data_IF_850481726722
#
_entry.id   IF_850481726722
#
_cell.length_a   1.000
_cell.length_b   1.000
_cell.length_c   1.000
_cell.angle_alpha   90.00
_cell.angle_beta   90.00
_cell.angle_gamma   90.00
#
_symmetry.space_group_name_H-M   'P 1'
#
loop_
_entity.id
_entity.type
_entity.pdbx_description
1 polymer ?
#
# COMPACT_ATOMS: atom_id res chain seq x y z
N UNK A 1 -2.85 -9.11 -29.77
CA UNK A 1 -2.95 -10.43 -29.05
C UNK A 1 -2.74 -9.93 -27.39
N UNK A 2 -3.40 -10.28 -26.47
CA UNK A 2 -3.05 -9.93 -25.17
C UNK A 2 -1.84 -10.65 -25.22
N UNK A 3 -0.24 -10.20 -24.52
CA UNK A 3 0.87 -10.66 -24.18
C UNK A 3 0.42 -11.74 -23.24
N UNK A 4 0.52 -13.07 -23.00
CA UNK A 4 0.32 -13.66 -22.09
C UNK A 4 1.91 -13.35 -21.04
N UNK A 5 1.06 -13.89 -19.72
CA UNK A 5 2.88 -13.55 -18.41
C UNK A 5 3.50 -14.44 -18.36
N UNK A 6 4.88 -13.66 -19.15
CA UNK A 6 6.40 -14.46 -19.03
C UNK A 6 6.36 -14.57 -17.64
N UNK A 7 7.29 -16.33 -17.41
CA UNK A 7 7.50 -16.63 -16.44
C UNK A 7 8.32 -15.97 -15.31
N UNK A 8 9.45 -14.83 -16.04
CA UNK A 8 9.92 -13.49 -15.54
C UNK A 8 8.71 -12.69 -14.63
N UNK A 9 7.61 -12.86 -15.91
CA UNK A 9 6.59 -11.10 -14.71
C UNK A 9 6.39 -12.07 -13.80
N UNK A 10 5.82 -13.25 -13.85
CA UNK A 10 5.39 -13.52 -12.48
C UNK A 10 6.05 -13.71 -11.33
N UNK A 11 7.88 -13.87 -11.53
CA UNK A 11 8.36 -13.73 -10.61
C UNK A 11 8.69 -12.80 -9.92
N UNK A 12 8.45 -11.77 -10.89
CA UNK A 12 8.38 -10.35 -10.69
C UNK A 12 7.45 -9.65 -9.30
N UNK A 13 6.52 -10.14 -10.35
CA UNK A 13 4.90 -9.79 -8.95
C UNK A 13 5.27 -10.64 -7.92
N UNK A 14 5.71 -11.86 -7.49
CA UNK A 14 6.23 -12.38 -6.61
C UNK A 14 6.61 -11.36 -5.89
N UNK A 15 7.62 -11.09 -6.16
CA UNK A 15 8.80 -10.76 -5.63
C UNK A 15 8.14 -9.28 -5.05
N UNK A 16 6.91 -8.55 -5.92
CA UNK A 16 6.62 -7.12 -5.42
C UNK A 16 5.16 -7.75 -4.14
N UNK A 17 5.03 -8.76 -4.26
CA UNK A 17 3.67 -9.24 -3.22
C UNK A 17 4.24 -9.40 -1.91
N UNK A 18 5.44 -10.28 -1.65
CA UNK A 18 6.44 -10.75 -1.05
C UNK A 18 7.02 -9.22 -0.19
N UNK A 19 8.14 -8.30 -1.08
CA UNK A 19 7.87 -7.09 -0.11
C UNK A 19 7.77 -6.13 0.28
N UNK A 20 5.69 -6.40 -0.35
CA UNK A 20 5.04 -5.27 0.22
C UNK A 20 4.83 -5.55 1.97
N UNK A 21 4.39 -7.38 1.80
CA UNK A 21 3.78 -8.32 2.83
C UNK A 21 4.73 -7.78 3.90
N UNK A 22 5.95 -8.21 3.69
CA UNK A 22 6.99 -8.55 4.54
C UNK A 22 7.22 -6.74 4.92
N UNK A 23 6.84 -5.86 4.19
CA UNK A 23 7.16 -4.25 4.66
C UNK A 23 6.47 -3.81 5.87
N UNK A 24 4.94 -4.63 5.77
CA UNK A 24 3.97 -4.03 7.29
C UNK A 24 4.47 -4.59 8.43
N UNK A 25 5.18 -5.65 8.32
CA UNK A 25 5.56 -6.68 9.36
C UNK A 25 6.70 -6.39 10.25
N UNK A 26 7.88 -5.70 8.66
CA UNK A 26 9.04 -4.94 8.84
C UNK A 26 8.66 -3.80 9.66
N UNK A 27 8.14 -3.30 9.83
CA UNK A 27 7.71 -1.29 9.75
C UNK A 27 7.06 -1.89 11.13
N UNK A 28 6.19 -3.15 11.26
CA UNK A 28 5.70 -3.36 13.07
C UNK A 28 7.26 -3.64 14.10
N UNK A 29 7.92 -4.11 13.49
CA UNK A 29 8.90 -4.62 14.38
C UNK A 29 9.53 -3.26 14.30
N UNK A 30 9.19 -2.36 13.69
CA UNK A 30 10.75 -1.35 13.51
C UNK A 30 10.20 -0.48 14.80
N UNK A 31 8.82 -0.19 14.56
CA UNK A 31 8.07 0.80 15.35
C UNK A 31 7.09 0.56 17.04
N UNK A 32 7.34 -0.98 16.92
CA UNK A 32 6.56 -1.58 17.68
C UNK A 32 7.88 -2.05 18.58
N UNK A 33 8.40 -2.61 18.27
CA UNK A 33 9.38 -4.39 18.80
C UNK A 33 10.77 -2.80 19.01
N UNK A 34 11.19 -2.39 18.51
CA UNK A 34 12.34 -1.62 18.39
C UNK A 34 11.96 -0.23 18.68
N UNK A 35 10.98 0.02 19.03
CA UNK A 35 10.54 1.68 19.87
C UNK A 35 11.18 2.34 18.59
N UNK A 36 11.68 2.26 17.51
CA UNK A 36 11.87 3.43 16.53
C UNK A 36 10.28 4.59 16.54
N UNK A 37 10.28 5.73 17.05
CA UNK A 37 8.80 6.52 16.40
C UNK A 37 8.59 6.87 15.01
N UNK A 38 7.39 6.36 15.05
CA UNK A 38 6.63 6.46 13.40
C UNK A 38 7.01 7.50 12.43
N UNK A 39 6.98 8.46 13.04
CA UNK A 39 7.02 9.50 12.10
C UNK A 39 9.05 9.59 11.82
N UNK A 40 9.65 9.24 12.98
CA UNK A 40 10.77 8.89 12.80
C UNK A 40 11.19 8.19 11.57
N UNK A 41 10.31 6.80 11.57
CA UNK A 41 10.79 5.83 10.60
C UNK A 41 10.71 6.20 9.64
N UNK A 42 9.66 6.83 9.52
CA UNK A 42 8.94 7.52 7.60
C UNK A 42 9.70 8.52 7.36
N UNK A 43 10.59 9.51 8.19
CA UNK A 43 11.79 10.23 7.69
C UNK A 43 12.94 9.47 7.30
N UNK A 44 13.43 8.66 8.39
CA UNK A 44 14.67 7.63 7.64
C UNK A 44 14.25 6.73 6.50
N UNK A 45 12.96 6.35 6.26
CA UNK A 45 12.48 5.60 4.58
C UNK A 45 12.75 6.56 3.78
N UNK A 46 12.61 7.79 3.80
CA UNK A 46 12.01 8.78 2.75
C UNK A 46 13.62 9.45 2.85
N UNK A 47 14.64 9.60 3.43
CA UNK A 47 16.05 9.79 3.43
C UNK A 47 16.71 8.70 2.42
N UNK A 48 16.46 7.88 2.75
CA UNK A 48 16.59 6.52 1.58
C UNK A 48 16.14 7.08 0.49
N UNK A 49 15.17 6.93 0.29
CA UNK A 49 14.63 6.82 -0.95
C UNK A 49 15.21 8.29 -1.53
N UNK A 50 15.44 9.19 -1.36
CA UNK A 50 15.96 10.22 -1.56
C UNK A 50 17.52 10.04 -2.05
N UNK A 51 18.36 9.65 -0.79
CA UNK A 51 19.47 9.15 -1.54
C UNK A 51 19.55 8.40 -2.49
N UNK A 52 19.02 7.30 -2.20
CA UNK A 52 19.05 6.63 -4.07
C UNK A 52 18.67 7.27 -5.05
N UNK A 53 17.75 8.00 -5.34
CA UNK A 53 16.90 8.68 -6.45
C UNK A 53 17.40 9.84 -6.82
N UNK A 54 18.63 10.39 -6.14
CA UNK A 54 18.70 12.00 -6.30
C UNK A 54 19.63 12.31 -7.06
N UNK A 55 19.94 11.25 -8.23
CA UNK A 55 20.25 11.26 -9.93
C UNK A 55 19.12 12.33 -10.60
N UNK A 56 17.61 11.21 -9.84
CA UNK A 56 16.59 11.77 -10.92
C UNK A 56 16.43 13.07 -10.16
N UNK A 57 16.26 13.67 -9.34
CA UNK A 57 16.19 14.82 -8.46
C UNK A 57 17.00 16.02 -9.12
N UNK A 58 17.80 15.86 -9.18
CA UNK A 58 19.28 16.67 -10.14
C UNK A 58 19.03 16.94 -11.46
N UNK A 59 17.77 16.55 -12.73
CA UNK A 59 17.47 15.71 -13.38
C UNK A 59 16.43 17.16 -14.00
N UNK A 60 16.03 17.75 -12.65
CA UNK A 60 15.32 18.98 -13.01
C UNK A 60 14.03 19.04 -12.42
N UNK A 61 13.36 20.06 -11.89
CA UNK A 61 11.90 20.33 -11.64
C UNK A 61 11.05 19.86 -12.77
N UNK A 62 9.65 19.11 -11.70
CA UNK A 62 8.20 19.02 -12.79
C UNK A 62 7.86 20.18 -12.86
N UNK A 63 7.34 20.70 -13.63
CA UNK A 63 6.08 21.46 -14.42
C UNK A 63 5.40 21.79 -12.93
N UNK A 64 4.70 20.80 -12.27
CA UNK A 64 3.46 21.57 -11.44
C UNK A 64 4.18 20.84 -9.97
N UNK A 65 5.49 21.26 -9.61
CA UNK A 65 6.45 20.79 -8.46
C UNK A 65 5.30 20.97 -6.84
N UNK A 66 4.56 22.29 -6.88
CA UNK A 66 3.35 22.36 -5.20
C UNK A 66 2.52 21.10 -5.64
N UNK A 67 2.16 20.64 -7.07
CA UNK A 67 0.68 19.89 -6.79
C UNK A 67 1.48 18.56 -6.33
N UNK A 68 3.29 18.23 -7.17
CA UNK A 68 3.77 16.62 -7.62
C UNK A 68 3.92 16.12 -5.68
N UNK A 69 4.73 17.96 -5.25
CA UNK A 69 4.54 17.79 -3.83
C UNK A 69 3.67 16.99 -2.80
N UNK A 70 2.80 18.19 -3.21
CA UNK A 70 1.14 17.75 -2.34
C UNK A 70 0.35 16.06 -2.24
N UNK A 71 0.93 16.33 -3.22
CA UNK A 71 -0.01 14.40 -3.81
C UNK A 71 1.17 13.41 -3.22
N UNK A 72 2.73 14.05 -3.71
CA UNK A 72 3.53 12.93 -2.82
C UNK A 72 3.92 12.78 -2.04
N UNK A 73 3.44 13.76 -0.70
CA UNK A 73 3.57 13.51 0.54
C UNK A 73 2.13 12.86 0.70
N UNK A 74 0.99 13.03 -0.10
CA UNK A 74 0.03 12.58 0.80
C UNK A 74 0.00 11.02 0.27
N UNK A 75 0.96 10.14 -0.93
CA UNK A 75 0.51 8.56 -0.62
C UNK A 75 1.95 8.48 -0.52
N UNK A 76 2.88 9.06 0.47
CA UNK A 76 4.11 8.47 1.16
C UNK A 76 4.41 9.13 2.36
N UNK A 77 4.74 9.97 2.56
CA UNK A 77 4.88 10.75 4.55
C UNK A 77 3.77 10.54 4.43
N UNK A 78 2.21 10.70 4.54
CA UNK A 78 0.89 11.51 4.75
C UNK A 78 0.46 9.72 5.60
N UNK A 79 0.27 9.17 4.30
CA UNK A 79 -0.08 7.62 4.22
C UNK A 79 0.43 6.60 5.03
N UNK A 80 1.75 6.79 4.73
CA UNK A 80 2.71 5.42 5.86
C UNK A 80 3.24 5.96 6.58
N UNK A 81 3.11 7.18 7.00
CA UNK A 81 3.30 7.93 8.78
C UNK A 81 2.22 7.64 9.71
N UNK A 82 0.75 7.53 8.99
CA UNK A 82 -0.34 6.99 9.82
C UNK A 82 -0.43 5.45 10.14
N UNK A 83 0.02 4.92 8.38
CA UNK A 83 0.20 3.54 8.70
C UNK A 83 1.05 2.81 9.99
N UNK A 84 2.48 3.43 10.29
CA UNK A 84 3.16 3.08 11.13
C UNK A 84 2.59 3.76 12.76
N UNK A 85 2.51 4.79 12.65
CA UNK A 85 1.48 5.13 13.82
C UNK A 85 0.69 4.03 14.32
N UNK A 86 -0.48 3.97 13.23
CA UNK A 86 -1.16 2.78 13.33
C UNK A 86 -0.66 0.64 13.97
N UNK A 87 0.58 0.90 13.16
CA UNK A 87 1.25 -0.50 13.21
C UNK A 87 1.77 -0.37 14.93
N UNK A 88 2.07 0.60 15.49
CA UNK A 88 2.54 0.99 17.39
C UNK A 88 1.72 -0.16 18.04
N UNK A 89 0.36 -0.36 17.86
CA UNK A 89 -0.44 -0.99 18.54
C UNK A 89 -1.68 -2.14 17.76
N UNK A 90 -1.45 -1.89 16.49
CA UNK A 90 -2.33 -2.96 15.50
C UNK A 90 -1.59 -3.48 15.00
N UNK A 91 -2.24 -5.23 14.64
CA UNK A 91 -1.23 -6.36 14.03
C UNK A 91 -1.43 -5.89 12.77
N UNK A 92 0.49 -6.69 12.26
CA UNK A 92 0.15 -6.55 10.68
C UNK A 92 -0.88 -7.24 10.10
N UNK A 93 -1.27 -8.28 10.29
CA UNK A 93 -2.37 -9.08 10.28
C UNK A 93 -3.38 -8.26 9.67
N UNK A 94 -4.55 -7.40 10.94
CA UNK A 94 -4.91 -6.80 10.66
C UNK A 94 -4.58 -4.95 9.67
N UNK A 95 -4.08 -4.42 9.83
CA UNK A 95 -3.33 -3.78 8.28
C UNK A 95 -3.52 -3.86 7.03
N UNK A 96 -2.95 -5.32 7.00
CA UNK A 96 -3.06 -6.16 5.81
C UNK A 96 -4.52 -6.18 5.21
N UNK A 97 -5.48 -6.11 6.21
CA UNK A 97 -7.03 -6.36 5.86
C UNK A 97 -7.89 -5.04 5.67
N UNK A 98 -7.08 -4.09 6.84
CA UNK A 98 -7.54 -2.42 6.17
C UNK A 98 -7.00 -1.77 4.86
N UNK A 99 -5.80 -2.39 4.90
CA UNK A 99 -5.22 -1.87 3.49
C UNK A 99 -6.07 -2.44 2.48
N UNK A 100 -6.69 -3.14 2.38
CA UNK A 100 -7.63 -3.73 1.12
C UNK A 100 -8.70 -2.67 0.69
N UNK A 101 -8.93 -1.93 1.76
CA UNK A 101 -10.12 -0.44 1.81
C UNK A 101 -9.95 0.17 1.10
N UNK A 102 -8.04 0.27 0.28
CA UNK A 102 -7.64 1.28 -0.67
C UNK A 102 -7.97 1.15 -1.96
N UNK A 103 -8.29 0.05 -2.54
CA UNK A 103 -8.73 -0.16 -3.93
C UNK A 103 -10.40 0.29 -3.60
N UNK A 104 -11.25 -0.18 -3.34
CA UNK A 104 -12.88 0.44 -3.27
C UNK A 104 -12.44 2.29 -2.58
N UNK A 105 -11.76 2.63 -2.04
CA UNK A 105 -11.73 4.17 -2.10
C UNK A 105 -11.29 4.91 -3.00
N UNK A 106 -10.43 4.26 -3.54
CA UNK A 106 -9.69 4.90 -4.89
C UNK A 106 -11.19 5.04 -6.13
N UNK A 107 -11.65 3.73 -6.14
CA UNK A 107 -12.67 3.92 -6.82
C UNK A 107 -13.50 4.90 -6.73
N UNK A 108 -14.19 4.82 -4.94
CA UNK A 108 -15.23 6.10 -4.87
C UNK A 108 -15.06 7.11 -4.90
N UNK A 109 -13.54 7.69 -4.95
CA UNK A 109 -13.01 8.92 -4.91
C UNK A 109 -12.82 8.89 -6.66
N UNK A 110 -12.59 8.11 -7.49
CA UNK A 110 -12.60 8.41 -9.07
C UNK A 110 -13.98 8.70 -9.43
N UNK A 111 -15.53 8.17 -8.94
CA UNK A 111 -16.52 8.47 -9.10
C UNK A 111 -16.80 10.28 -8.89
N UNK A 112 -16.40 10.35 -7.46
CA UNK A 112 -16.38 11.47 -7.18
C UNK A 112 -15.74 12.37 -8.01
N UNK A 113 -14.16 12.70 -7.78
CA UNK A 113 -13.75 13.34 -8.22
C UNK A 113 -13.44 13.56 -9.87
N UNK A 114 -13.88 12.33 -10.61
CA UNK A 114 -13.28 12.08 -11.86
C UNK A 114 -14.80 12.08 -12.66
N UNK A 115 -15.81 11.81 -11.89
CA UNK A 115 -16.87 11.77 -12.75
C UNK A 115 -16.90 10.41 -13.15
N UNK A 116 -16.34 9.31 -12.94
CA UNK A 116 -15.89 7.87 -13.42
C UNK A 116 -17.56 7.20 -13.21
N UNK A 117 -18.18 6.65 -13.99
CA UNK A 117 -19.40 5.71 -13.90
C UNK A 117 -18.63 4.52 -13.76
N UNK A 118 -19.38 3.75 -12.75
CA UNK A 118 -19.45 2.16 -12.07
C UNK A 118 -20.75 1.50 -12.13
N UNK A 119 -20.37 0.35 -12.40
CA UNK A 119 -21.00 -0.83 -12.95
C UNK A 119 -21.85 -1.09 -11.75
N UNK A 120 -23.10 -1.79 -11.34
CA UNK A 120 -23.54 -2.43 -10.04
C UNK A 120 -22.28 -3.15 -9.29
N UNK A 121 -21.76 -4.03 -10.58
CA UNK A 121 -21.24 -5.07 -9.54
C UNK A 121 -19.84 -4.38 -9.00
N UNK A 122 -19.61 -3.80 -9.17
CA UNK A 122 -18.23 -3.04 -8.75
C UNK A 122 -18.73 -1.87 -7.65
N UNK A 123 -20.25 -1.72 -7.80
CA UNK A 123 -20.28 -0.93 -5.94
C UNK A 123 -20.80 -2.23 -5.50
N UNK A 124 -21.33 -3.54 -5.71
CA UNK A 124 -21.13 -4.64 -4.80
C UNK A 124 -19.71 -4.97 -4.08
N UNK A 125 -19.19 -4.73 -4.99
CA UNK A 125 -17.12 -5.52 -4.46
C UNK A 125 -16.95 -4.05 -3.73
N UNK A 126 -17.14 -2.78 -3.78
CA UNK A 126 -16.91 -1.91 -3.03
C UNK A 126 -17.66 -2.20 -1.59
N UNK A 127 -18.94 -2.56 -1.41
CA UNK A 127 -19.68 -2.84 0.07
C UNK A 127 -19.10 -3.95 0.72
N UNK A 128 -19.27 -4.56 -0.16
CA UNK A 128 -18.26 -6.21 0.51
C UNK A 128 -16.98 -5.76 1.01
N UNK A 129 -16.23 -5.20 0.10
CA UNK A 129 -15.04 -4.79 1.01
C UNK A 129 -14.81 -3.85 1.75
N UNK A 130 -15.44 -3.08 1.96
CA UNK A 130 -15.61 -2.01 3.27
C UNK A 130 -16.32 -2.49 4.17
N UNK A 131 -17.49 -3.24 4.10
CA UNK A 131 -18.19 -4.38 5.25
C UNK A 131 -17.46 -5.02 5.48
N UNK A 132 -16.59 -5.64 4.83
CA UNK A 132 -15.66 -6.77 5.78
C UNK A 132 -14.76 -6.39 6.08
N UNK A 133 -13.75 -5.33 5.87
CA UNK A 133 -13.28 -4.17 6.59
C UNK A 133 -13.42 -3.47 8.09
N UNK A 134 -14.74 -3.25 7.74
CA UNK A 134 -15.38 -2.70 9.03
C UNK A 134 -15.63 -3.67 10.04
N UNK A 135 -15.97 -5.08 9.90
CA UNK A 135 -16.13 -6.21 10.56
C UNK A 135 -14.93 -6.78 11.46
N UNK A 136 -13.15 -6.70 10.42
CA UNK A 136 -12.59 -6.60 10.96
C UNK A 136 -12.14 -5.82 11.34
N UNK A 137 -12.03 -4.61 11.75
CA UNK A 137 -11.98 -3.28 12.68
C UNK A 137 -13.06 -3.08 13.68
N UNK A 138 -13.76 -3.55 13.87
CA UNK A 138 -15.00 -3.48 14.69
C UNK A 138 -15.19 -4.71 15.86
N UNK A 139 -14.12 -5.23 15.66
CA UNK A 139 -14.20 -6.95 16.53
C UNK A 139 -13.33 -6.36 17.65
N UNK A 140 -13.75 -6.55 18.90
CA UNK A 140 -13.39 -6.03 20.56
C UNK A 140 -11.86 -6.64 20.48
N UNK A 141 -11.11 -5.80 21.20
CA UNK A 141 -9.63 -6.36 21.47
C UNK A 141 -8.78 -7.17 20.82
N UNK A 142 -8.67 -7.71 19.97
CA UNK A 142 -7.89 -9.25 19.39
C UNK A 142 -7.01 -8.86 18.46
N UNK A 143 -7.32 -7.92 17.61
CA UNK A 143 -6.98 -7.17 16.43
C UNK A 143 -6.26 -6.02 16.34
N UNK A 144 -6.07 -5.79 17.89
CA UNK A 144 -5.31 -4.58 17.96
C UNK A 144 -6.07 -3.38 18.13
N UNK A 145 -5.24 -2.40 18.78
CA UNK A 145 -6.30 -1.15 19.57
C UNK A 145 -7.11 -0.87 17.99
N UNK A 146 -8.26 -0.66 18.64
CA UNK A 146 -8.91 0.44 17.06
C UNK A 146 -8.60 1.66 17.05
N UNK A 147 -7.82 2.40 18.26
CA UNK A 147 -7.53 3.64 17.24
C UNK A 147 -5.82 3.59 16.70
N UNK A 148 -5.76 2.41 16.38
CA UNK A 148 -4.22 2.03 15.65
C UNK A 148 -4.77 1.58 14.46
N UNK A 149 -5.81 0.43 14.38
CA UNK A 149 -6.43 0.18 13.26
C UNK A 149 -6.98 1.87 12.14
N UNK A 150 -7.62 2.88 13.30
CA UNK A 150 -8.42 3.91 12.95
C UNK A 150 -7.14 4.68 12.11
N UNK A 151 -5.62 4.91 12.58
CA UNK A 151 -4.62 5.60 11.83
C UNK A 151 -4.57 4.65 11.18
N UNK A 152 -4.34 3.62 10.87
CA UNK A 152 -4.14 2.70 9.27
C UNK A 152 -5.06 3.15 8.76
N UNK A 153 -6.33 2.94 8.83
CA UNK A 153 -7.33 3.56 7.76
C UNK A 153 -7.24 4.95 7.45
N UNK A 154 -6.81 5.65 7.94
CA UNK A 154 -6.70 7.05 7.79
C UNK A 154 -5.30 7.52 6.81
N UNK A 155 -4.29 6.54 7.41
CA UNK A 155 -3.58 6.32 5.84
C UNK A 155 -3.61 6.06 4.89
N UNK A 156 -4.42 4.80 4.23
CA UNK A 156 -5.16 4.38 3.67
C UNK A 156 -6.31 5.57 2.76
N UNK A 157 -7.10 6.16 3.48
CA UNK A 157 -7.98 7.30 2.70
C UNK A 157 -6.71 8.02 2.14
N UNK A 158 -6.06 8.54 2.81
CA UNK A 158 -5.28 9.73 2.19
C UNK A 158 -4.73 9.15 1.06
N UNK A 159 -4.19 7.86 0.59
CA UNK A 159 -3.30 7.41 0.00
C UNK A 159 -4.25 7.02 -1.25
N UNK A 160 -5.62 6.86 -0.65
CA UNK A 160 -6.44 6.28 -2.16
C UNK A 160 -6.85 7.50 -2.45
N UNK A 161 -7.29 8.65 -1.65
CA UNK A 161 -7.57 10.23 -2.54
C UNK A 161 -6.49 10.34 -3.11
N UNK A 162 -5.17 10.79 -2.90
CA UNK A 162 -4.37 11.31 -3.44
C UNK A 162 -3.79 10.74 -5.06
N UNK A 163 -4.10 9.10 -5.08
CA UNK A 163 -3.98 8.28 -5.90
C UNK A 163 -4.71 8.28 -7.39
N UNK A 164 -6.12 9.00 -7.08
CA UNK A 164 -6.83 9.25 -7.96
C UNK A 164 -6.17 10.46 -8.98
N UNK A 165 -5.22 11.58 -8.30
CA UNK A 165 -4.90 12.77 -8.61
C UNK A 165 -3.72 12.56 -9.13
N UNK A 166 -2.95 11.45 -9.10
CA UNK A 166 -2.18 11.13 -9.66
C UNK A 166 -1.23 10.86 -11.09
N UNK A 167 -3.18 10.22 -11.81
CA UNK A 167 -2.82 10.41 -12.91
C UNK A 167 -2.97 11.81 -14.08
N UNK A 168 -3.22 12.63 -13.36
CA UNK A 168 -2.93 14.38 -13.65
C UNK A 168 -1.90 14.50 -13.87
N UNK A 169 -0.74 13.97 -13.34
CA UNK A 169 0.70 14.35 -13.12
C UNK A 169 1.41 13.33 -14.40
N UNK A 170 1.96 14.57 -15.27
CA UNK A 170 2.75 14.41 -15.90
C UNK A 170 4.18 14.22 -15.89
N UNK A 171 4.61 12.77 -14.91
CA UNK A 171 5.84 12.44 -14.30
C UNK A 171 5.48 11.25 -14.13
N UNK A 172 7.09 11.00 -14.88
CA UNK A 172 7.75 9.37 -14.43
C UNK A 172 7.62 8.56 -12.83
N UNK A 173 7.13 7.74 -12.73
CA UNK A 173 6.79 6.94 -11.21
C UNK A 173 8.20 6.88 -10.27
N UNK A 174 9.34 6.98 -11.12
CA UNK A 174 10.41 7.55 -10.04
C UNK A 174 10.82 8.21 -9.39
N UNK A 175 10.38 9.25 -10.48
CA UNK A 175 10.84 10.89 -10.25
C UNK A 175 9.67 11.17 -9.34
N UNK A 176 8.46 10.75 -9.21
CA UNK A 176 7.40 11.36 -8.31
C UNK A 176 7.75 10.75 -7.04
N UNK A 177 8.62 8.99 -7.14
CA UNK A 177 8.57 9.00 -5.97
C UNK A 177 9.97 9.44 -5.16
N UNK A 178 10.77 9.96 -6.04
CA UNK A 178 12.46 10.81 -5.27
C UNK A 178 11.67 12.36 -4.82
N UNK A 179 10.54 12.93 -5.49
CA UNK A 179 10.05 14.21 -4.99
C UNK A 179 9.11 14.27 -3.60
N UNK A 180 8.43 13.28 -4.09
CA UNK A 180 7.53 12.21 -2.73
C UNK A 180 8.64 12.24 -1.00
N UNK A 181 9.39 11.73 -1.72
CA UNK A 181 10.58 11.47 -0.37
C UNK A 181 10.94 13.11 -0.16
N UNK A 182 11.04 13.84 -0.82
CA UNK A 182 11.66 15.40 -0.70
C UNK A 182 10.37 16.23 0.27
N UNK A 183 9.56 15.64 -0.32
CA UNK A 183 7.84 16.56 0.65
C UNK A 183 8.12 16.08 1.84
N UNK A 184 7.64 14.78 1.71
CA UNK A 184 7.78 13.62 2.96
C UNK A 184 8.99 14.14 4.24
N UNK A 185 10.21 14.45 3.57
CA UNK A 185 10.94 15.12 4.80
C UNK A 185 10.89 15.86 5.11
N UNK A 186 10.53 17.03 4.07
CA UNK A 186 10.19 18.53 4.48
C UNK A 186 9.32 18.54 5.51
N UNK A 187 8.12 17.15 5.55
CA UNK A 187 6.87 17.73 6.58
C UNK A 187 7.45 16.70 7.97
N UNK A 188 7.51 15.24 7.65
CA UNK A 188 7.90 14.74 8.56
C UNK A 188 9.04 15.00 9.61
N UNK A 189 10.11 15.73 9.02
CA UNK A 189 11.21 15.70 9.98
C UNK A 189 10.87 16.51 10.99
N UNK A 190 9.97 17.77 10.43
CA UNK A 190 9.84 18.75 11.73
C UNK A 190 8.45 18.25 12.74
N UNK A 191 7.77 17.72 12.09
CA UNK A 191 6.43 16.56 12.85
C UNK A 191 7.23 15.63 14.02
N UNK A 192 8.14 14.96 13.38
CA UNK A 192 8.61 14.27 14.98
C UNK A 192 9.16 14.63 15.47
N UNK A 193 9.98 15.89 15.46
CA UNK A 193 10.56 16.58 16.11
C UNK A 193 10.21 17.18 17.30
N UNK A 194 9.00 17.73 16.79
CA UNK A 194 8.21 18.56 17.27
C UNK A 194 6.54 17.66 18.54
N UNK A 195 6.56 16.26 18.19
CA UNK A 195 5.77 15.40 18.19
C UNK A 195 6.34 13.89 19.16
N UNK A 196 7.52 13.49 18.46
CA UNK A 196 8.20 12.49 19.10
C UNK A 196 9.13 12.55 19.80
N UNK A 197 9.69 11.94 20.95
CA UNK A 197 10.97 11.42 21.44
C UNK A 197 11.62 10.37 21.05
N UNK A 198 12.97 10.27 21.71
CA UNK A 198 13.43 9.09 22.10
C UNK A 198 14.37 8.72 20.08
N UNK A 199 14.12 9.45 19.24
CA UNK A 199 14.62 8.84 17.90
C UNK A 199 16.05 8.59 18.09
N UNK A 200 17.21 9.07 18.45
CA UNK A 200 18.29 8.71 18.53
C UNK A 200 18.33 7.84 19.57
N UNK A 201 18.22 7.42 20.47
CA UNK A 201 17.82 6.10 21.73
C UNK A 201 17.77 4.87 21.05
N UNK A 202 16.30 4.90 20.48
CA UNK A 202 15.53 3.67 19.27
C UNK A 202 16.71 3.40 18.64
N UNK A 203 17.68 4.24 17.70
CA UNK A 203 18.56 3.53 16.91
C UNK A 203 19.73 3.16 17.82
N UNK A 204 20.37 3.86 18.90
CA UNK A 204 21.68 3.96 19.24
C UNK A 204 21.26 1.79 19.79
N UNK A 205 19.97 1.84 20.71
CA UNK A 205 19.68 0.71 21.49
C UNK A 205 19.69 -1.06 20.67
N UNK A 206 19.55 -0.70 19.07
CA UNK A 206 19.51 -1.69 18.02
C UNK A 206 20.00 -1.12 16.42
N UNK A 207 21.20 -0.65 16.43
CA UNK A 207 21.51 0.39 15.14
C UNK A 207 21.04 -0.59 13.86
N UNK A 208 22.15 -2.00 13.82
CA UNK A 208 21.83 -2.51 13.17
C UNK A 208 20.24 -3.08 12.55
N UNK A 209 19.45 -3.38 13.69
CA UNK A 209 17.97 -3.70 13.14
C UNK A 209 17.74 -2.66 12.53
N UNK A 210 17.74 -1.27 13.17
CA UNK A 210 17.22 -0.42 12.60
C UNK A 210 17.55 -0.36 11.11
N UNK A 211 18.98 -0.28 10.92
CA UNK A 211 19.08 0.31 9.73
C UNK A 211 18.91 -0.72 8.78
N UNK A 212 18.61 -2.44 8.95
CA UNK A 212 17.92 -3.17 8.25
C UNK A 212 16.55 -2.92 8.07
N UNK A 213 15.42 -2.79 8.91
CA UNK A 213 14.81 -2.01 8.36
C UNK A 213 14.09 -0.90 7.33
N UNK A 214 14.77 0.55 7.92
CA UNK A 214 14.98 1.17 7.02
C UNK A 214 15.57 0.87 5.41
N UNK A 215 16.61 0.16 5.49
CA UNK A 215 17.22 -0.09 3.71
C UNK A 215 16.37 -1.13 3.41
N UNK A 216 15.79 -2.02 3.92
CA UNK A 216 14.40 -2.96 3.48
C UNK A 216 13.20 -2.14 2.79
N UNK A 217 12.81 -1.01 4.02
CA UNK A 217 11.22 -0.30 3.62
C UNK A 217 11.94 0.62 2.42
N UNK A 218 13.44 1.29 2.47
CA UNK A 218 13.45 1.98 1.53
C UNK A 218 13.88 2.03 0.07
N UNK A 219 14.43 1.00 0.50
CA UNK A 219 15.42 0.52 -0.74
C UNK A 219 15.06 -0.68 -1.63
N UNK A 220 14.60 -1.98 -0.99
CA UNK A 220 13.99 -2.94 -1.31
C UNK A 220 12.05 -2.78 -1.82
N UNK A 221 11.51 -1.89 -0.57
CA UNK A 221 10.45 -1.73 -1.11
C UNK A 221 10.10 -0.39 -1.85
N UNK A 222 10.75 0.59 -2.02
CA UNK A 222 10.11 1.95 -2.10
C UNK A 222 10.88 1.90 -3.53
N UNK A 223 12.41 1.56 -4.31
CA UNK A 223 12.51 2.03 -4.93
C UNK A 223 12.60 0.62 -6.16
N UNK A 224 12.74 -0.70 -5.03
CA UNK A 224 13.03 -1.64 -6.10
C UNK A 224 11.17 -2.50 -6.09
N UNK A 225 10.50 -2.83 -5.48
CA UNK A 225 9.24 -2.95 -5.39
C UNK A 225 7.89 -2.51 -6.39
N UNK A 226 8.28 -1.12 -5.78
CA UNK A 226 7.07 -0.36 -6.69
C UNK A 226 7.95 0.04 -7.73
N UNK A 227 9.48 0.41 -8.53
CA UNK A 227 9.68 0.26 -9.71
C UNK A 227 9.24 -0.93 -10.79
N UNK A 228 9.63 -1.80 -10.19
CA UNK A 228 9.16 -3.24 -10.75
C UNK A 228 7.75 -3.59 -11.00
N UNK A 229 7.11 -3.19 -10.26
CA UNK A 229 5.41 -3.34 -10.25
C UNK A 229 4.88 -2.11 -11.56
N UNK A 230 5.92 -0.93 -11.39
CA UNK A 230 5.66 0.38 -12.31
C UNK A 230 5.99 -0.35 -13.76
N UNK A 231 7.10 -1.30 -13.95
CA UNK A 231 7.86 -1.90 -14.87
C UNK A 231 6.93 -2.55 -15.33
N UNK A 232 6.43 -3.63 -15.24
CA UNK A 232 5.34 -4.39 -15.91
C UNK A 232 3.77 -3.82 -15.84
N UNK A 233 3.63 -3.09 -15.23
CA UNK A 233 2.02 -2.05 -15.25
C UNK A 233 2.08 -1.49 -16.82
N UNK A 234 3.38 -1.02 -17.47
CA UNK A 234 3.69 -0.61 -18.81
C UNK A 234 3.59 -1.42 -19.26
N UNK A 235 4.11 -2.58 -19.25
CA UNK A 235 4.52 -3.66 -20.35
C UNK A 235 3.02 -4.63 -20.62
N UNK A 236 2.13 -4.65 -19.50
CA UNK A 236 1.13 -6.03 -19.75
C UNK A 236 -0.27 -5.00 -19.59
N UNK A 237 -1.33 -6.19 -19.70
CA UNK A 237 -2.64 -5.42 -19.34
C UNK A 237 -2.59 -4.99 -18.25
N UNK A 238 -2.99 -4.34 -17.44
CA UNK A 238 -3.73 -4.03 -15.95
C UNK A 238 -4.71 -4.76 -15.16
N UNK A 239 -5.33 -5.71 -16.70
CA UNK A 239 -6.13 -6.83 -15.68
C UNK A 239 -5.98 -8.11 -15.47
N UNK A 240 -4.27 -8.18 -16.09
CA UNK A 240 -3.83 -9.22 -15.75
C UNK A 240 -2.95 -8.64 -14.56
N UNK A 241 -2.03 -7.78 -14.52
CA UNK A 241 -1.49 -7.43 -13.07
C UNK A 241 -1.70 -6.74 -11.98
N UNK A 242 -2.59 -6.13 -11.95
CA UNK A 242 -3.88 -5.78 -10.57
C UNK A 242 -4.57 -7.17 -10.10
N UNK A 243 -4.88 -7.93 -10.63
CA UNK A 243 -5.08 -9.05 -9.77
C UNK A 243 -4.66 -9.86 -8.69
N UNK A 244 -2.95 -9.63 -9.56
CA UNK A 244 -1.65 -10.32 -8.54
C UNK A 244 -1.45 -9.62 -7.62
N UNK A 245 -1.73 -8.59 -7.39
CA UNK A 245 -1.89 -8.05 -6.09
C UNK A 245 -2.72 -8.30 -4.62
N UNK A 246 -3.69 -9.11 -4.97
CA UNK A 246 -4.51 -9.91 -3.76
C UNK A 246 -3.22 -10.63 -3.28
N UNK A 247 -2.49 -11.41 -3.51
CA UNK A 247 -1.55 -11.98 -2.52
C UNK A 247 -0.94 -11.32 -1.51
N UNK A 248 -0.46 -10.04 -1.53
CA UNK A 248 0.08 -9.06 -0.66
C UNK A 248 -0.42 -9.49 0.44
N UNK A 249 -1.88 -9.17 1.02
CA UNK A 249 -2.81 -9.59 2.00
C UNK A 249 -2.75 -10.77 2.52
N UNK A 250 -2.78 -11.50 1.77
CA UNK A 250 -2.67 -13.25 2.39
C UNK A 250 -1.35 -13.55 2.77
N UNK A 251 -0.19 -12.79 2.29
CA UNK A 251 1.42 -12.95 2.64
C UNK A 251 1.42 -11.95 3.94
N UNK A 252 0.28 -11.23 3.72
CA UNK A 252 0.92 -10.32 5.44
C UNK A 252 0.12 -10.86 6.52
N UNK A 253 -1.10 -12.15 6.47
CA UNK A 253 -1.20 -12.62 7.57
C UNK A 253 -0.59 -13.88 7.84
N UNK A 254 0.15 -14.44 6.65
CA UNK A 254 0.84 -15.57 6.82
C UNK A 254 2.39 -14.96 7.46
N UNK A 255 2.70 -13.77 7.67
CA UNK A 255 4.03 -13.01 7.59
C UNK A 255 3.82 -12.71 9.15
N UNK A 256 2.61 -12.29 9.31
CA UNK A 256 2.08 -11.31 10.71
C UNK A 256 2.14 -12.58 12.04
N UNK A 257 1.50 -14.12 11.41
CA UNK A 257 1.37 -14.90 12.07
C UNK A 257 2.45 -15.57 12.46
N UNK A 258 3.67 -15.57 11.38
CA UNK A 258 4.98 -16.80 11.80
C UNK A 258 5.98 -15.11 12.61
N UNK A 259 6.02 -14.31 12.37
CA UNK A 259 7.36 -13.34 12.47
C UNK A 259 6.58 -12.52 13.58
N UNK A 260 5.51 -12.04 13.67
CA UNK A 260 5.17 -11.08 14.98
C UNK A 260 3.95 -11.85 15.78
N UNK A 261 3.58 -13.45 15.59
CA UNK A 261 2.38 -14.04 16.27
C UNK A 261 1.55 -13.30 16.75
N UNK A 262 0.97 -13.10 15.47
CA UNK A 262 -0.50 -12.20 14.97
C UNK A 262 -1.60 -13.56 15.45
N UNK A 263 -2.39 -12.79 16.23
CA UNK A 263 -3.79 -14.04 16.63
C UNK A 263 -4.78 -13.82 15.58
N UNK A 264 -5.14 -14.97 15.02
CA UNK A 264 -6.65 -14.38 13.62
C UNK A 264 -7.89 -15.19 14.36
N UNK A 265 -8.66 -14.34 14.76
CA UNK A 265 -9.75 -14.49 15.44
C UNK A 265 -10.36 -14.40 14.09
N UNK A 266 -12.12 -15.07 14.49
CA UNK A 266 -12.54 -15.14 13.66
C UNK A 266 -13.13 -14.51 12.72
N UNK A 267 -13.77 -13.28 13.44
CA UNK A 267 -14.25 -11.64 12.81
C UNK A 267 -13.41 -11.20 11.31
N UNK A 268 -11.95 -11.28 11.85
CA UNK A 268 -10.84 -11.10 11.14
C UNK A 268 -10.44 -11.52 10.17
N UNK A 269 -10.85 -13.09 9.81
CA UNK A 269 -10.81 -14.19 9.13
C UNK A 269 -12.25 -13.98 8.29
N UNK A 270 -13.59 -13.72 8.76
CA UNK A 270 -14.30 -13.44 8.08
C UNK A 270 -14.54 -12.33 7.19
N UNK A 271 -14.33 -10.81 7.99
CA UNK A 271 -13.86 -9.36 7.50
C UNK A 271 -12.88 -9.67 6.32
N UNK A 272 -11.67 -10.30 6.31
CA UNK A 272 -10.94 -10.59 5.54
C UNK A 272 -11.07 -11.23 4.75
N UNK A 273 -11.71 -12.38 3.77
CA UNK A 273 -12.13 -12.74 3.48
C UNK A 273 -13.71 -11.74 2.96
N UNK A 274 -14.16 -11.21 3.12
CA UNK A 274 -15.46 -10.41 2.66
C UNK A 274 -14.34 -9.13 1.87
N UNK A 275 -13.62 -8.94 2.70
CA UNK A 275 -12.70 -7.70 1.78
C UNK A 275 -11.92 -7.84 0.46
N UNK A 276 -11.16 -9.62 0.79
CA UNK A 276 -10.22 -9.90 -0.51
C UNK A 276 -11.43 -10.13 -1.57
N UNK A 277 -12.82 -10.61 -1.65
CA UNK A 277 -13.74 -11.10 -2.66
C UNK A 277 -14.34 -10.08 -2.96
N UNK A 278 -14.69 -9.03 -2.20
CA UNK A 278 -14.98 -7.77 -2.54
C UNK A 278 -14.07 -7.08 -3.75
N UNK A 279 -12.71 -6.97 -3.08
CA UNK A 279 -11.83 -5.97 -4.38
C UNK A 279 -11.78 -6.74 -5.01
N UNK A 280 -11.51 -8.49 -5.33
CA UNK A 280 -11.65 -9.09 -6.50
C UNK A 280 -12.76 -9.08 -7.25
N UNK A 281 -13.76 -8.45 -6.98
CA UNK A 281 -14.95 -8.26 -7.40
C UNK A 281 -14.75 -6.86 -8.35
N UNK A 282 -13.87 -6.18 -7.60
CA UNK A 282 -13.74 -4.79 -8.71
C UNK A 282 -12.48 -4.99 -9.33
N UNK A 283 -11.47 -5.71 -9.15
CA UNK A 283 -10.30 -5.82 -10.05
C UNK A 283 -10.11 -6.84 -11.03
N UNK A 284 -10.89 -7.70 -10.74
CA UNK A 284 -11.28 -8.36 -12.08
C UNK A 284 -12.02 -8.67 -12.47
N UNK A 285 -11.86 -8.36 -14.16
CA UNK A 285 -12.52 -7.83 -15.48
C UNK A 285 -12.72 -8.91 -16.09
N UNK A 286 -14.41 -9.76 -16.00
CA UNK A 286 -14.56 -10.49 -16.85
C UNK A 286 -14.29 -10.42 -18.20
N UNK A 287 -12.93 -10.79 -18.88
CA UNK A 287 -13.16 -10.64 -20.41
C UNK A 287 -14.48 -11.35 -21.21
N UNK A 288 -14.92 -10.12 -22.04
CA UNK A 288 -16.17 -10.40 -22.88
C UNK A 288 -15.69 -11.87 -23.98
N UNK A 289 -14.87 -12.42 -23.95
CA UNK A 289 -14.44 -13.39 -24.95
C UNK A 289 -14.83 -14.55 -24.27
N UNK A 290 -14.86 -14.91 -23.18
CA UNK A 290 -15.27 -16.09 -22.13
C UNK A 290 -16.65 -16.35 -22.24
N UNK A 291 -17.48 -15.26 -22.31
CA UNK A 291 -18.98 -15.03 -21.57
C UNK A 291 -19.34 -15.69 -23.36
N UNK A 292 -18.58 -15.20 -24.20
CA UNK A 292 -19.13 -15.21 -25.78
C UNK A 292 -19.27 -16.73 -26.16
N UNK A 293 -17.85 -17.21 -25.77
CA UNK A 293 -17.73 -19.43 -25.98
C UNK A 293 -18.80 -20.23 -25.45
N UNK A 294 -19.59 -19.48 -24.30
CA UNK A 294 -20.28 -20.16 -23.63
C UNK A 294 -21.86 -20.37 -24.09
N UNK A 295 -22.23 -19.05 -24.90
CA UNK A 295 -23.38 -18.69 -25.05
C UNK A 295 -23.62 -19.28 -26.96
N UNK A 296 -22.17 -19.80 -27.51
CA UNK A 296 -22.28 -19.80 -28.53
C UNK A 296 -22.84 -21.74 -28.89
N UNK A 297 -23.97 -21.46 -28.86
CA UNK A 297 -25.10 -23.11 -29.50
C UNK A 297 -24.38 -23.14 -30.19
N UNK A 298 -23.58 -24.82 -30.33
CA UNK A 298 -23.82 -25.02 -32.24
C UNK A 298 -24.99 -25.24 -32.47
N UNK A 299 -24.84 -24.76 -33.77
CA UNK A 299 -25.88 -25.01 -35.10
C UNK A 299 -25.74 -26.61 -35.11
N UNK A 300 -27.00 -26.66 -34.85
CA UNK A 300 -27.24 -28.31 -35.37
C UNK A 300 -27.69 -27.97 -37.08
#
# INVERSE_FOLDING_TARGET
>A
MPKSLSLSALGIMLFCNVAWAMNIVVSKIAVASLGVPPLFYTVLRSATVVAVLLPLLLRGRPERLGLVLLIGFAITGGSFGLQFVGLQTASPSAVGIVNLSGAPLTVLFAIIFLGEEVRWRRGIGMALALGGMGLAIGAPSEAGDPVGLGFAFAGVLIGAFASVFVKRLDIGAATLQAWAGVASLAVMLPATLALETGQIAAVEAAPLAVIGCVLFAGVVVSVGAHSAYFMLFQRYDANLIVPMTLLTPLLTIAFGTWLTGDTIHWPLMVGGAMALVGVAIIVIRPSRTVFKSWLARPKV
#
